data_IF_507956539098
#
_entry.id   IF_507956539098
#
_cell.length_a   1.000
_cell.length_b   1.000
_cell.length_c   1.000
_cell.angle_alpha   90.00
_cell.angle_beta   90.00
_cell.angle_gamma   90.00
#
_symmetry.space_group_name_H-M   'P 1'
#
loop_
_entity.id
_entity.type
_entity.pdbx_description
1 polymer ?
#
# COMPACT_ATOMS: atom_id res chain seq x y z
N UNK A 1 -14.77 -30.03 18.38
CA UNK A 1 -14.29 -29.74 16.70
C UNK A 1 -15.03 -28.60 16.66
N UNK A 2 -14.26 -27.11 16.47
CA UNK A 2 -15.10 -26.12 16.27
C UNK A 2 -14.06 -25.71 14.82
N UNK A 3 -15.48 -25.31 14.24
CA UNK A 3 -15.82 -24.95 12.68
C UNK A 3 -14.58 -23.34 12.35
N UNK A 4 -13.78 -24.00 11.73
CA UNK A 4 -13.06 -23.03 10.84
C UNK A 4 -13.80 -21.75 10.17
N UNK A 5 -13.38 -20.45 10.47
CA UNK A 5 -13.93 -19.25 10.01
C UNK A 5 -14.05 -19.70 8.24
N UNK A 6 -15.11 -19.19 7.75
CA UNK A 6 -15.33 -19.14 6.09
C UNK A 6 -14.57 -17.77 5.68
N UNK A 7 -13.76 -17.72 4.87
CA UNK A 7 -12.84 -16.64 4.10
C UNK A 7 -13.86 -15.77 3.76
N UNK A 8 -13.66 -14.66 3.67
CA UNK A 8 -14.50 -13.02 3.25
C UNK A 8 -14.97 -13.47 1.42
N UNK A 9 -16.04 -13.20 1.09
CA UNK A 9 -16.27 -12.99 -0.10
C UNK A 9 -16.03 -11.51 -0.86
N UNK A 10 -14.87 -11.78 -1.83
CA UNK A 10 -14.50 -10.83 -2.57
C UNK A 10 -15.54 -10.62 -3.38
N UNK A 11 -16.86 -9.79 -3.53
CA UNK A 11 -17.47 -9.50 -4.59
C UNK A 11 -17.25 -9.12 -6.10
N UNK A 12 -17.33 -9.72 -7.04
CA UNK A 12 -17.24 -9.73 -8.27
C UNK A 12 -17.32 -8.16 -8.80
N UNK A 13 -16.80 -7.48 -9.63
CA UNK A 13 -15.55 -6.47 -9.88
C UNK A 13 -16.65 -6.44 -11.64
N UNK A 14 -17.02 -5.51 -11.95
CA UNK A 14 -17.78 -4.86 -12.82
C UNK A 14 -17.01 -4.14 -13.56
N UNK A 15 -16.68 -3.89 -14.69
CA UNK A 15 -15.47 -3.67 -15.85
C UNK A 15 -15.22 -1.73 -15.44
N UNK A 16 -14.10 -1.03 -15.11
CA UNK A 16 -13.61 -0.02 -16.25
C UNK A 16 -13.69 0.85 -15.36
N UNK A 17 -14.51 1.60 -14.52
CA UNK A 17 -14.94 2.86 -13.83
C UNK A 17 -14.73 2.60 -12.16
N UNK A 18 -13.16 3.35 -11.85
CA UNK A 18 -13.03 3.71 -10.10
C UNK A 18 -14.64 4.17 -9.71
N UNK A 19 -14.97 3.13 -8.89
CA UNK A 19 -16.04 3.25 -7.99
C UNK A 19 -15.33 4.15 -6.54
N UNK A 20 -15.90 5.50 -5.98
CA UNK A 20 -15.31 6.05 -5.13
C UNK A 20 -15.58 4.68 -3.80
N UNK A 21 -14.18 4.35 -3.44
CA UNK A 21 -14.54 3.63 -2.29
C UNK A 21 -15.29 4.03 -1.33
N UNK A 22 -16.42 3.35 -0.46
CA UNK A 22 -17.42 4.08 0.07
C UNK A 22 -16.64 3.60 1.57
N UNK A 23 -15.80 4.62 2.56
CA UNK A 23 -15.43 5.16 3.46
C UNK A 23 -16.17 5.85 3.87
N UNK A 24 -16.91 5.53 5.10
CA UNK A 24 -17.94 6.59 5.94
C UNK A 24 -17.14 7.21 6.54
N UNK A 25 -17.63 8.64 6.66
CA UNK A 25 -17.58 9.87 7.06
C UNK A 25 -17.42 9.78 8.65
N UNK A 26 -15.75 9.79 9.13
CA UNK A 26 -15.79 10.83 10.55
C UNK A 26 -15.64 12.29 10.48
N UNK A 27 -16.10 13.16 10.66
CA UNK A 27 -15.92 14.42 10.61
C UNK A 27 -15.44 15.00 12.21
N UNK A 28 -13.90 14.83 11.75
CA UNK A 28 -13.00 15.98 12.21
C UNK A 28 -11.71 16.31 11.88
N UNK A 29 -11.56 17.44 11.61
CA UNK A 29 -10.41 17.98 11.25
C UNK A 29 -10.51 19.50 10.28
N UNK A 30 -9.51 20.37 11.15
CA UNK A 30 -9.13 21.64 11.64
C UNK A 30 -7.92 21.43 11.48
N UNK A 31 -7.42 22.35 10.93
CA UNK A 31 -5.60 22.98 10.66
C UNK A 31 -4.66 22.79 11.19
N UNK A 32 -3.63 22.40 10.14
CA UNK A 32 -2.44 23.33 10.98
C UNK A 32 -1.94 23.40 9.15
N UNK A 33 -0.67 24.50 8.98
CA UNK A 33 -0.06 24.78 7.55
C UNK A 33 1.31 24.38 8.30
N UNK A 34 2.09 23.86 7.30
CA UNK A 34 3.33 23.36 7.54
C UNK A 34 4.65 22.73 7.79
N UNK A 35 4.96 22.03 6.90
CA UNK A 35 6.33 20.89 7.15
C UNK A 35 5.51 19.41 7.45
N UNK A 36 5.84 18.70 7.17
CA UNK A 36 5.37 17.08 6.92
C UNK A 36 4.51 16.82 7.59
N UNK A 37 3.42 16.66 6.95
CA UNK A 37 1.89 16.23 7.67
C UNK A 37 2.06 14.79 7.97
N UNK A 38 3.07 14.49 9.40
CA UNK A 38 2.27 13.54 10.03
C UNK A 38 1.18 13.07 10.20
N UNK A 39 -0.01 12.12 10.01
CA UNK A 39 -0.90 12.13 10.92
C UNK A 39 -0.77 10.76 12.01
N UNK A 40 -0.71 10.67 13.09
CA UNK A 40 -0.89 10.11 13.74
C UNK A 40 -2.05 9.36 14.01
N UNK A 41 -2.79 7.99 13.27
CA UNK A 41 -3.57 7.18 14.09
C UNK A 41 -3.46 6.71 15.41
N UNK A 42 -2.56 6.96 16.18
CA UNK A 42 -2.31 6.27 17.67
C UNK A 42 -0.48 6.46 17.49
N UNK A 43 -0.33 6.02 18.83
CA UNK A 43 1.30 6.16 18.80
C UNK A 43 2.18 5.66 18.02
N UNK A 44 1.56 4.27 17.77
CA UNK A 44 2.26 3.29 16.79
C UNK A 44 2.22 2.66 15.34
N UNK A 45 0.80 3.97 15.42
CA UNK A 45 0.40 3.50 13.79
C UNK A 45 0.10 5.00 12.44
N UNK A 46 1.21 5.29 12.07
CA UNK A 46 1.66 6.23 11.53
C UNK A 46 1.39 6.44 10.18
N UNK A 47 1.07 7.73 9.36
CA UNK A 47 1.13 7.69 8.13
C UNK A 47 2.34 8.98 7.29
N UNK A 48 3.03 9.14 6.68
CA UNK A 48 3.26 10.32 5.78
C UNK A 48 3.34 10.33 4.47
N UNK A 49 2.73 11.55 4.14
CA UNK A 49 3.71 12.27 2.58
C UNK A 49 4.81 13.07 2.85
N UNK A 50 5.75 12.56 2.20
CA UNK A 50 6.88 13.14 1.97
C UNK A 50 7.50 13.87 0.56
N UNK A 51 8.39 14.45 0.21
CA UNK A 51 9.00 15.11 -0.82
C UNK A 51 10.26 14.41 -1.11
N UNK A 52 10.95 14.22 0.66
CA UNK A 52 12.28 13.59 0.51
C UNK A 52 12.79 12.47 0.37
N UNK A 53 13.69 11.85 0.14
CA UNK A 53 14.19 10.29 -0.07
C UNK A 53 13.20 9.57 1.35
N UNK A 54 12.77 8.12 1.26
CA UNK A 54 12.22 7.40 2.53
C UNK A 54 13.46 6.70 3.13
N UNK A 55 13.57 7.42 4.34
CA UNK A 55 14.97 6.71 5.34
C UNK A 55 14.02 5.46 5.96
N UNK A 56 14.56 3.82 4.91
CA UNK A 56 14.23 2.68 5.19
C UNK A 56 14.71 1.78 6.39
N UNK A 57 15.75 2.75 6.88
CA UNK A 57 16.49 1.86 8.31
C UNK A 57 16.16 2.70 9.28
N UNK A 58 15.60 3.97 9.48
CA UNK A 58 14.62 4.79 10.59
C UNK A 58 13.34 3.63 10.50
N UNK A 59 12.76 3.69 9.26
CA UNK A 59 11.30 3.00 9.20
C UNK A 59 11.60 1.55 9.94
N UNK A 60 12.60 0.89 9.91
CA UNK A 60 12.67 -0.41 10.22
C UNK A 60 12.77 -0.37 11.57
N UNK A 61 13.50 0.88 12.30
CA UNK A 61 14.01 1.06 13.87
C UNK A 61 12.21 1.14 14.24
N UNK A 62 11.30 2.10 13.49
CA UNK A 62 10.35 2.70 14.43
C UNK A 62 9.43 1.71 14.16
N UNK A 63 8.91 0.84 13.31
CA UNK A 63 8.44 -0.55 12.82
C UNK A 63 8.38 -2.06 14.44
N UNK A 64 9.69 -1.65 15.16
CA UNK A 64 9.99 -2.84 16.04
C UNK A 64 9.03 -2.33 17.17
N UNK A 65 8.26 -3.34 17.56
CA UNK A 65 7.08 -3.18 18.90
C UNK A 65 7.73 -5.12 20.15
N UNK A 66 7.67 -4.58 21.25
CA UNK A 66 8.09 -5.48 22.31
C UNK A 66 7.03 -6.78 21.76
N UNK A 67 6.00 -6.63 21.67
CA UNK A 67 5.00 -7.81 21.30
C UNK A 67 5.26 -7.93 19.85
N UNK A 68 6.11 -7.38 18.84
CA UNK A 68 5.85 -8.27 17.77
C UNK A 68 6.61 -9.28 17.54
N UNK A 69 6.53 -10.33 16.73
CA UNK A 69 7.20 -11.77 16.29
C UNK A 69 7.65 -11.64 15.11
N UNK A 70 6.89 -10.60 14.11
CA UNK A 70 7.01 -11.01 12.91
C UNK A 70 7.13 -8.86 12.52
N UNK A 71 7.95 -8.56 11.55
CA UNK A 71 7.59 -7.41 10.75
C UNK A 71 8.19 -7.14 9.48
N UNK A 72 7.12 -6.87 8.48
CA UNK A 72 7.42 -7.25 7.01
C UNK A 72 7.57 -5.57 6.87
N UNK A 73 8.23 -5.48 5.91
CA UNK A 73 8.64 -4.00 5.06
C UNK A 73 8.56 -4.26 3.53
N UNK A 74 7.37 -3.68 3.41
CA UNK A 74 7.30 -3.65 1.88
C UNK A 74 7.92 -1.98 1.33
N UNK A 75 8.52 -1.85 0.21
CA UNK A 75 8.80 -0.89 -0.50
C UNK A 75 8.73 -0.91 -2.22
N UNK A 76 8.19 -0.13 -2.68
CA UNK A 76 8.28 -0.22 -3.81
C UNK A 76 8.93 0.89 -4.88
N UNK A 77 9.94 0.43 -5.67
CA UNK A 77 10.86 1.15 -6.12
C UNK A 77 10.58 1.52 -7.83
N UNK A 78 11.17 2.22 -8.18
CA UNK A 78 11.42 2.37 -9.40
C UNK A 78 11.86 1.90 -10.87
N UNK A 79 11.05 0.87 -11.44
CA UNK A 79 11.79 0.50 -12.29
C UNK A 79 12.32 1.06 -13.53
N UNK A 80 12.84 0.89 -14.64
CA UNK A 80 13.08 0.82 -15.60
C UNK A 80 12.41 0.85 -17.02
N UNK A 81 11.49 0.42 -16.82
CA UNK A 81 10.41 -0.24 -17.36
C UNK A 81 9.01 0.17 -17.39
N UNK A 82 8.05 0.26 -18.46
CA UNK A 82 6.30 0.46 -18.49
C UNK A 82 5.95 0.04 -19.73
N UNK A 83 4.94 -0.77 -19.93
CA UNK A 83 4.30 -1.30 -20.93
C UNK A 83 5.59 -1.50 -22.59
N UNK A 84 6.12 -2.21 -22.30
CA UNK A 84 7.66 -2.07 -23.00
C UNK A 84 8.04 -1.19 -23.51
N UNK A 85 7.87 0.47 -23.23
CA UNK A 85 8.78 0.86 -22.57
C UNK A 85 9.95 1.47 -21.71
N UNK A 86 10.75 1.87 -22.07
CA UNK A 86 12.38 2.13 -20.77
C UNK A 86 11.69 4.11 -20.52
N UNK A 87 11.50 3.40 -18.95
CA UNK A 87 11.59 4.59 -17.50
C UNK A 87 12.39 5.33 -17.48
N UNK A 88 12.47 6.90 -17.84
CA UNK A 88 13.71 8.08 -17.44
C UNK A 88 13.62 7.98 -15.60
N UNK A 89 12.34 8.20 -15.19
CA UNK A 89 12.03 8.69 -14.14
C UNK A 89 10.01 8.52 -13.84
N UNK A 90 9.91 8.69 -12.92
CA UNK A 90 8.87 8.80 -12.13
C UNK A 90 7.93 9.72 -12.08
N UNK A 91 6.87 10.72 -11.82
CA UNK A 91 6.58 12.06 -11.04
C UNK A 91 4.74 11.43 -10.32
N UNK A 92 5.05 11.69 -9.20
CA UNK A 92 3.92 11.52 -8.02
C UNK A 92 3.23 12.72 -7.97
N UNK A 93 1.96 13.07 -8.11
CA UNK A 93 1.47 13.98 -7.74
C UNK A 93 0.10 13.53 -6.79
N UNK A 94 -0.48 13.94 -5.61
CA UNK A 94 -1.55 13.95 -4.80
C UNK A 94 -2.16 15.16 -4.14
N UNK A 95 -3.36 14.50 -3.98
CA UNK A 95 -4.35 15.62 -3.29
C UNK A 95 -3.58 15.07 -1.54
N UNK A 96 -2.78 15.84 -0.86
CA UNK A 96 -2.19 15.59 0.23
C UNK A 96 -2.67 14.91 1.14
N UNK A 97 -3.47 16.08 1.31
CA UNK A 97 -4.51 15.90 2.86
C UNK A 97 -5.47 14.05 2.41
N UNK A 98 -5.91 14.75 1.58
CA UNK A 98 -6.69 13.72 1.26
C UNK A 98 -6.44 12.14 1.07
N UNK A 99 -5.44 12.27 0.50
CA UNK A 99 -4.16 11.04 0.35
C UNK A 99 -3.42 10.63 2.26
N UNK A 100 -3.51 11.46 2.75
CA UNK A 100 -3.30 11.30 4.40
C UNK A 100 -4.23 10.50 4.86
N UNK A 101 -5.33 11.33 4.79
CA UNK A 101 -6.68 10.83 5.98
C UNK A 101 -7.29 9.24 4.90
N UNK A 102 -6.99 8.77 3.46
CA UNK A 102 -7.26 7.76 3.14
C UNK A 102 -6.25 6.99 3.64
N UNK A 103 -5.09 7.29 4.11
CA UNK A 103 -4.02 5.97 4.48
C UNK A 103 -4.67 5.63 5.45
N UNK A 104 -4.75 6.89 5.87
CA UNK A 104 -4.74 6.49 7.96
C UNK A 104 -6.49 5.41 7.98
N UNK A 105 -7.29 5.81 7.23
CA UNK A 105 -8.62 4.93 7.23
C UNK A 105 -8.22 3.66 6.72
N UNK A 106 -7.18 3.77 5.93
CA UNK A 106 -7.16 1.96 5.32
C UNK A 106 -6.02 1.69 6.57
N UNK A 107 -5.30 2.02 7.32
CA UNK A 107 -4.61 1.40 8.24
C UNK A 107 -5.54 1.05 9.62
N UNK A 108 -6.98 1.83 9.90
CA UNK A 108 -8.01 1.58 11.01
C UNK A 108 -8.89 0.42 10.26
N UNK A 109 -9.24 0.37 8.73
CA UNK A 109 -9.59 -0.73 8.53
C UNK A 109 -8.74 -2.01 8.79
N UNK A 110 -7.55 -2.17 8.28
CA UNK A 110 -6.44 -3.37 8.57
C UNK A 110 -6.33 -3.82 9.75
N UNK A 111 -6.61 -2.77 10.70
CA UNK A 111 -6.65 -3.16 12.75
C UNK A 111 -8.21 -3.85 12.75
N UNK A 112 -9.07 -3.51 12.68
CA UNK A 112 -10.18 -4.45 12.34
C UNK A 112 -10.00 -5.64 12.25
N UNK A 113 -9.23 -6.18 11.00
CA UNK A 113 -8.78 -7.40 10.36
C UNK A 113 -7.80 -7.99 11.29
N UNK A 114 -7.00 -7.20 11.83
CA UNK A 114 -6.08 -8.47 11.93
C UNK A 114 -5.32 -7.17 13.29
N UNK A 115 -4.79 -8.33 14.53
CA UNK A 115 -3.89 -7.45 15.92
C UNK A 115 -2.30 -7.15 14.94
N UNK A 116 -2.52 -5.70 15.02
CA UNK A 116 -1.48 -4.80 14.88
C UNK A 116 -0.77 -4.46 16.06
N UNK A 117 0.51 -4.34 16.06
CA UNK A 117 0.77 -3.82 17.15
C UNK A 117 2.14 -2.56 16.40
N UNK A 118 2.29 -2.08 15.34
CA UNK A 118 2.77 -1.22 14.63
C UNK A 118 2.92 -1.08 13.52
N UNK A 119 2.12 0.13 12.75
CA UNK A 119 1.84 0.58 11.01
C UNK A 119 2.41 1.50 10.72
N UNK A 120 3.57 1.73 9.80
CA UNK A 120 4.10 2.62 9.24
C UNK A 120 3.72 2.78 7.83
N UNK A 121 3.39 3.85 7.21
CA UNK A 121 2.61 4.07 5.96
C UNK A 121 3.66 5.45 5.41
N UNK A 122 4.79 5.58 4.57
CA UNK A 122 5.08 6.58 3.54
C UNK A 122 5.42 6.80 2.33
N UNK A 123 4.56 7.55 1.79
CA UNK A 123 4.78 8.10 0.47
C UNK A 123 5.32 9.36 -0.05
N UNK A 124 5.86 8.73 -1.21
CA UNK A 124 7.01 10.04 -1.30
C UNK A 124 6.45 10.90 -2.87
N UNK A 125 6.12 12.07 -2.83
CA UNK A 125 6.05 12.48 -4.16
C UNK A 125 6.95 13.73 -4.77
N UNK A 126 6.54 14.20 -6.00
CA UNK A 126 7.62 14.69 -6.42
C UNK A 126 8.24 13.48 -7.82
N UNK A 127 9.21 14.19 -8.19
CA UNK A 127 10.52 13.15 -9.16
C UNK A 127 10.99 12.47 -8.47
N UNK A 128 10.76 11.11 -8.83
CA UNK A 128 11.77 10.55 -8.84
C UNK A 128 12.47 9.17 -9.69
N UNK A 129 13.90 8.93 -9.42
CA UNK A 129 14.39 8.10 -10.63
C UNK A 129 14.47 7.10 -10.38
N UNK A 130 14.78 6.76 -11.65
CA UNK A 130 15.14 4.44 -11.22
C UNK A 130 15.45 4.05 -9.84
N UNK A 131 15.29 3.03 -9.47
CA UNK A 131 15.35 2.47 -7.92
C UNK A 131 15.47 3.74 -6.48
N UNK A 132 14.91 4.71 -6.96
CA UNK A 132 14.11 5.34 -6.21
C UNK A 132 12.69 4.62 -5.13
N UNK A 133 12.85 4.57 -3.89
CA UNK A 133 11.43 4.23 -3.34
C UNK A 133 10.97 5.17 -3.49
N UNK A 134 9.34 4.93 -4.01
CA UNK A 134 8.38 5.50 -4.04
C UNK A 134 7.14 5.42 -2.58
N UNK A 135 7.45 4.17 -2.27
CA UNK A 135 6.20 4.04 -0.87
C UNK A 135 6.56 2.96 -0.24
N UNK A 136 6.85 3.43 1.30
CA UNK A 136 7.20 2.27 1.75
C UNK A 136 6.55 2.08 3.19
N UNK A 137 6.15 0.57 3.40
CA UNK A 137 5.30 0.05 4.60
C UNK A 137 5.63 -0.78 5.61
N UNK A 138 5.57 -0.46 6.99
CA UNK A 138 6.11 -1.57 7.57
C UNK A 138 4.62 -1.59 8.55
N UNK A 139 4.92 -3.19 8.53
CA UNK A 139 3.71 -3.63 9.06
C UNK A 139 4.41 -4.68 10.76
N UNK A 140 3.85 -4.49 12.11
CA UNK A 140 4.13 -5.25 12.90
C UNK A 140 3.00 -5.87 13.60
N UNK A 141 3.25 -7.28 13.32
CA UNK A 141 2.39 -8.29 14.27
C UNK A 141 2.83 -9.09 15.16
N UNK A 142 1.86 -10.10 15.84
CA UNK A 142 2.75 -11.30 17.03
C UNK A 142 3.75 -12.35 15.52
N UNK A 143 2.50 -12.29 14.84
CA UNK A 143 2.88 -13.89 13.97
C UNK A 143 3.18 -13.65 12.79
N UNK A 144 3.85 -14.02 11.88
CA UNK A 144 4.31 -13.57 10.25
C UNK A 144 2.94 -13.76 9.20
N UNK A 145 2.01 -14.66 9.44
CA UNK A 145 1.01 -14.64 8.70
C UNK A 145 0.07 -13.55 8.76
N UNK A 146 -0.90 -12.70 9.67
CA UNK A 146 -1.11 -11.37 9.60
C UNK A 146 -0.17 -10.47 8.95
N UNK A 147 1.06 -10.61 9.60
CA UNK A 147 2.21 -9.59 8.59
C UNK A 147 2.03 -9.25 7.52
N UNK A 148 2.15 -10.42 6.59
CA UNK A 148 2.27 -10.47 5.44
C UNK A 148 0.79 -10.21 4.84
N UNK A 149 -0.32 -11.07 5.49
CA UNK A 149 -2.09 -10.74 4.65
C UNK A 149 -2.12 -9.15 5.06
N UNK A 150 -1.65 -8.22 6.43
CA UNK A 150 -2.13 -7.00 6.78
C UNK A 150 -0.98 -5.81 5.50
N UNK A 151 -0.40 -6.71 5.25
CA UNK A 151 1.08 -5.78 4.23
C UNK A 151 0.45 -5.69 3.25
N UNK A 152 -0.34 -7.10 2.28
CA UNK A 152 -0.40 -7.44 1.35
C UNK A 152 -2.39 -6.22 0.93
N UNK A 153 -2.77 -6.15 2.06
CA UNK A 153 -4.18 -5.52 2.27
C UNK A 153 -4.15 -4.04 2.20
N UNK A 154 -2.89 -3.83 3.09
CA UNK A 154 -2.65 -1.92 3.15
C UNK A 154 -2.13 -1.43 1.47
N UNK A 155 -1.27 -2.18 0.97
CA UNK A 155 -0.41 -1.76 -0.35
C UNK A 155 -1.45 -1.80 -1.78
N UNK A 156 -2.56 -2.82 -1.30
CA UNK A 156 -3.17 -2.75 -2.91
C UNK A 156 -4.35 -1.92 -2.44
N UNK A 157 -5.19 -1.99 -1.18
CA UNK A 157 -5.79 -0.57 -0.79
C UNK A 157 -6.04 0.57 -1.46
N UNK A 158 -4.29 1.00 -0.61
CA UNK A 158 -3.53 2.19 -1.49
C UNK A 158 -3.70 2.57 -2.46
N UNK A 159 -3.35 1.45 -3.27
CA UNK A 159 -3.13 2.02 -4.61
C UNK A 159 -4.40 2.00 -5.87
N UNK A 160 -5.72 1.70 -4.96
CA UNK A 160 -7.15 1.38 -5.58
C UNK A 160 -7.41 2.99 -4.85
N UNK A 161 -7.93 3.04 -3.88
CA UNK A 161 -8.58 4.01 -3.13
C UNK A 161 -7.87 5.42 -3.24
N UNK A 162 -6.38 5.13 -2.85
CA UNK A 162 -5.44 6.62 -2.31
C UNK A 162 -5.39 7.41 -3.65
N UNK A 163 -5.60 8.96 -3.46
CA UNK A 163 -5.66 10.01 -5.04
C UNK A 163 -4.39 10.69 -5.01
N UNK A 164 -3.62 9.21 -5.34
CA UNK A 164 -1.80 9.67 -5.77
C UNK A 164 -1.56 9.12 -6.85
N UNK A 165 -1.43 9.96 -7.92
CA UNK A 165 -1.35 9.95 -9.37
C UNK A 165 -0.19 9.88 -9.57
N UNK A 166 0.46 8.48 -10.69
CA UNK A 166 1.65 8.32 -11.07
C UNK A 166 2.02 9.03 -12.80
N UNK A 167 2.72 9.59 -13.16
CA UNK A 167 2.89 10.02 -14.54
C UNK A 167 4.46 9.57 -14.62
N UNK A 168 4.35 8.57 -15.82
CA UNK A 168 5.42 7.68 -16.25
C UNK A 168 6.35 9.27 -17.59
N UNK A 169 7.90 8.91 -17.49
CA UNK A 169 8.64 9.64 -18.46
C UNK A 169 9.35 9.12 -18.56
N UNK A 170 9.42 8.79 -20.03
CA UNK A 170 10.09 7.87 -20.90
C UNK A 170 11.22 8.24 -21.64
N UNK A 171 12.32 7.53 -21.84
CA UNK A 171 13.55 7.91 -22.31
C UNK A 171 13.60 8.60 -23.49
N UNK A 172 12.45 8.07 -24.57
CA UNK A 172 12.60 9.18 -26.16
C UNK A 172 11.25 10.36 -25.32
N UNK A 173 11.24 10.42 -24.77
CA UNK A 173 11.04 12.20 -24.43
C UNK A 173 9.26 12.15 -24.14
N UNK A 174 9.26 10.98 -24.43
CA UNK A 174 7.19 10.86 -24.25
C UNK A 174 6.51 10.74 -22.53
N UNK A 175 5.41 11.43 -22.16
CA UNK A 175 5.24 11.20 -20.80
C UNK A 175 3.62 10.89 -20.79
N UNK A 176 3.46 10.01 -19.67
CA UNK A 176 2.05 9.67 -20.22
C UNK A 176 1.33 9.52 -18.21
N UNK A 177 0.08 9.94 -18.24
CA UNK A 177 -0.20 9.51 -17.00
C UNK A 177 -0.70 7.92 -16.80
N UNK A 178 -0.16 7.35 -16.10
CA UNK A 178 -0.39 5.68 -15.42
C UNK A 178 -1.96 5.97 -14.83
N UNK A 179 -2.65 4.65 -16.02
CA UNK A 179 -4.30 4.02 -16.01
C UNK A 179 -4.61 3.92 -14.42
N UNK A 180 -3.94 4.06 -13.70
CA UNK A 180 -4.05 3.10 -12.33
C UNK A 180 -3.44 1.96 -12.33
N UNK A 181 -3.41 0.95 -11.07
CA UNK A 181 -3.05 -0.42 -10.96
C UNK A 181 -4.89 -1.12 -11.90
N UNK A 182 -3.83 -1.79 -13.24
CA UNK A 182 -5.19 -3.10 -13.64
C UNK A 182 -5.48 -3.64 -12.35
N UNK A 183 -6.77 -4.09 -12.22
CA UNK A 183 -6.90 -5.33 -11.30
C UNK A 183 -6.00 -6.63 -11.38
N UNK A 184 -5.26 -6.77 -10.33
CA UNK A 184 -5.06 -7.68 -10.23
C UNK A 184 -6.13 -8.96 -10.54
N UNK A 185 -6.23 -9.57 -11.81
CA UNK A 185 -7.33 -10.48 -12.42
C UNK A 185 -6.30 -11.91 -11.55
N UNK A 186 -7.14 -12.21 -10.56
CA UNK A 186 -7.03 -13.28 -9.91
C UNK A 186 -6.84 -14.65 -10.83
N UNK A 187 -5.67 -15.22 -11.48
CA UNK A 187 -5.39 -16.34 -11.74
C UNK A 187 -6.26 -17.08 -11.20
N UNK A 188 -6.72 -18.36 -11.04
CA UNK A 188 -7.89 -19.05 -10.51
C UNK A 188 -7.00 -20.24 -10.71
N UNK A 189 -5.70 -20.31 -9.67
CA UNK A 189 -4.43 -21.30 -10.05
C UNK A 189 -5.82 -22.81 -9.98
N UNK A 190 -6.20 -23.31 -11.08
CA UNK A 190 -6.57 -24.74 -11.01
C UNK A 190 -5.52 -25.37 -10.30
N UNK A 191 -5.23 -25.60 -8.98
CA UNK A 191 -4.44 -27.02 -9.25
C UNK A 191 -4.91 -28.53 -9.49
N UNK A 192 -4.51 -28.64 -10.57
CA UNK A 192 -4.56 -30.18 -10.49
C UNK A 192 -3.97 -30.65 -9.62
N UNK A 193 -4.62 -32.34 -8.95
CA UNK A 193 -4.22 -33.06 -8.07
C UNK A 193 -2.68 -33.45 -8.55
N UNK A 194 -1.62 -33.85 -7.99
CA UNK A 194 -0.40 -33.91 -8.75
C UNK A 194 -0.86 -35.65 -8.99
N UNK A 195 -0.09 -36.63 -10.22
CA UNK A 195 -0.69 -37.55 -10.36
C UNK A 195 -0.31 -38.58 -9.33
N UNK A 196 -1.17 -39.68 -9.21
CA UNK A 196 -1.03 -40.43 -7.83
C UNK A 196 0.14 -41.59 -8.18
N UNK A 197 1.12 -41.52 -7.26
CA UNK A 197 2.35 -42.23 -7.76
C UNK A 197 1.54 -44.02 -7.33
N UNK A 198 1.70 -44.11 -8.36
CA UNK A 198 1.50 -46.17 -7.69
C UNK A 198 2.76 -46.89 -7.54
N UNK A 199 2.52 -47.15 -6.17
CA UNK A 199 3.35 -48.23 -5.73
C UNK A 199 3.48 -49.63 -6.46
#
# INVERSE_FOLDING_TARGET
MADAPSRPDFGKYEHGVRQPCKLERSEDFEQSKGMMQKKLVSKDMTCSVVRNVIDLEGLRRRAQHPQAGAVIIFYGDVRNHSQQQEVSFLEYEAHENMALKQISMVIDEARQKWVLHSVEVIHRLGKLAVKDCSIAIAVATSHRGDAYSASRYIIDTIKHCVPIWKKEHFVNGVSAWSKGCEAYSVVEETAEPPPAVNN
#
